data_IF_757855129032
#
_entry.id   IF_757855129032
#
_cell.length_a   1.000
_cell.length_b   1.000
_cell.length_c   1.000
_cell.angle_alpha   90.00
_cell.angle_beta   90.00
_cell.angle_gamma   90.00
#
_symmetry.space_group_name_H-M   'P 1'
#
loop_
_entity.id
_entity.type
_entity.pdbx_description
1 polymer ?
#
# COMPACT_ATOMS: atom_id res chain seq x y z
N UNK A 1 -6.91 4.06 7.81
CA UNK A 1 -7.50 3.53 6.24
C UNK A 1 -6.96 2.43 7.00
N UNK A 2 -7.75 1.00 6.60
CA UNK A 2 -7.91 -0.73 6.60
C UNK A 2 -8.25 -1.03 5.88
N UNK A 3 -7.03 -2.36 5.04
CA UNK A 3 -6.77 -2.97 4.40
C UNK A 3 -6.92 -4.72 4.78
N UNK A 4 -8.15 -5.13 4.81
CA UNK A 4 -8.52 -6.44 4.98
C UNK A 4 -10.17 -7.02 4.84
N UNK A 5 -10.78 -7.80 4.82
CA UNK A 5 -12.05 -7.98 5.31
C UNK A 5 -11.75 -9.21 6.59
N UNK A 6 -10.53 -9.62 6.87
CA UNK A 6 -10.41 -11.02 7.37
C UNK A 6 -8.81 -11.39 8.09
N UNK A 7 -8.76 -10.23 9.29
CA UNK A 7 -7.64 -10.65 10.28
C UNK A 7 -6.11 -11.09 9.74
N UNK A 8 -5.78 -10.27 8.69
CA UNK A 8 -4.63 -10.00 8.18
C UNK A 8 -4.26 -8.70 8.04
N UNK A 9 -4.86 -7.85 9.12
CA UNK A 9 -5.07 -6.68 8.76
C UNK A 9 -3.60 -5.60 8.79
N UNK A 10 -3.78 -4.89 7.65
CA UNK A 10 -3.01 -3.94 7.72
C UNK A 10 -3.48 -2.65 8.28
N UNK A 11 -3.51 -1.85 9.22
CA UNK A 11 -4.30 -0.68 9.64
C UNK A 11 -3.38 0.20 9.45
N UNK A 12 -3.54 1.56 9.46
CA UNK A 12 -2.86 3.07 9.22
C UNK A 12 -3.69 4.11 9.80
N UNK A 13 -3.06 4.07 11.12
CA UNK A 13 -4.18 5.54 11.54
C UNK A 13 -3.82 6.36 11.64
N UNK A 14 -4.38 7.82 11.31
CA UNK A 14 -3.89 9.31 11.23
C UNK A 14 -3.68 9.86 12.75
N UNK A 15 -3.08 10.52 13.40
CA UNK A 15 -2.38 11.29 14.68
C UNK A 15 -2.23 12.74 13.96
N UNK A 16 -3.25 13.45 14.18
CA UNK A 16 -3.01 14.78 14.15
C UNK A 16 -1.80 15.83 14.89
N UNK A 17 -1.77 15.20 15.92
CA UNK A 17 -0.82 15.97 17.24
C UNK A 17 0.82 15.45 16.21
N UNK A 18 1.19 14.44 16.20
CA UNK A 18 2.35 14.01 15.49
C UNK A 18 2.37 13.97 14.01
N UNK A 19 1.37 13.87 13.17
CA UNK A 19 1.16 14.07 11.75
C UNK A 19 1.87 13.19 10.64
N UNK A 20 1.23 12.03 11.58
CA UNK A 20 2.23 10.85 11.08
C UNK A 20 0.80 9.48 10.88
N UNK A 21 0.77 8.45 10.66
CA UNK A 21 0.20 7.44 10.52
C UNK A 21 0.69 6.34 11.20
N UNK A 22 0.17 5.99 12.68
CA UNK A 22 0.92 5.22 12.97
C UNK A 22 0.12 3.30 12.37
N UNK A 23 1.40 2.41 12.27
CA UNK A 23 0.72 0.89 12.06
C UNK A 23 0.75 0.22 13.00
N UNK A 24 -0.20 -0.44 12.42
CA UNK A 24 -0.84 -1.18 13.69
C UNK A 24 -1.12 -2.98 12.84
N UNK A 25 -1.36 -4.16 13.28
CA UNK A 25 -1.90 -5.68 12.70
C UNK A 25 -2.40 -6.25 14.05
N UNK A 26 -3.35 -7.24 12.81
CA UNK A 26 -3.67 -8.54 14.08
C UNK A 26 -5.15 -7.65 15.22
N UNK A 27 -5.65 -7.26 14.35
CA UNK A 27 -7.04 -6.60 15.68
C UNK A 27 -6.26 -4.97 16.14
N UNK A 28 -5.43 -4.43 15.46
CA UNK A 28 -4.59 -3.30 15.73
C UNK A 28 -3.63 -3.29 17.10
N UNK A 29 -3.37 -4.59 17.36
CA UNK A 29 -1.83 -4.57 17.98
C UNK A 29 -0.69 -3.67 17.14
N UNK A 30 -0.25 -2.93 18.26
CA UNK A 30 1.07 -1.94 17.34
C UNK A 30 1.85 -3.01 16.62
N UNK A 31 2.53 -2.57 15.45
CA UNK A 31 3.65 -2.76 14.92
C UNK A 31 4.85 -2.19 15.07
N UNK A 32 5.47 -2.89 16.14
CA UNK A 32 6.99 -2.21 16.71
C UNK A 32 8.34 -2.72 16.07
N UNK A 33 9.02 -2.00 15.68
CA UNK A 33 10.63 -2.13 15.83
C UNK A 33 11.19 -2.44 16.91
N UNK A 34 11.58 -3.94 17.06
CA UNK A 34 12.23 -4.56 18.06
C UNK A 34 13.70 -3.69 18.11
N UNK A 35 14.29 -3.14 17.36
CA UNK A 35 15.83 -2.56 17.62
C UNK A 35 15.84 -1.72 18.59
N UNK A 36 14.71 -0.73 18.41
CA UNK A 36 13.95 0.83 19.05
C UNK A 36 13.24 0.55 19.96
N UNK A 37 12.31 -0.71 20.01
CA UNK A 37 10.99 -0.92 20.93
C UNK A 37 10.36 0.61 20.47
N UNK A 38 9.94 0.71 19.22
CA UNK A 38 8.73 1.77 18.68
C UNK A 38 8.02 1.70 17.82
N UNK A 39 7.13 1.87 17.92
CA UNK A 39 5.98 1.65 17.20
C UNK A 39 5.98 2.41 15.35
N UNK A 40 5.97 1.81 14.55
CA UNK A 40 6.33 2.02 13.13
C UNK A 40 5.05 3.26 12.77
N UNK A 41 5.60 4.16 12.14
CA UNK A 41 4.70 5.25 11.37
C UNK A 41 5.55 6.06 10.42
N UNK A 42 4.76 6.54 9.93
CA UNK A 42 4.72 6.87 8.40
C UNK A 42 4.22 8.42 7.89
N UNK A 43 4.86 9.16 7.05
CA UNK A 43 3.66 10.02 6.99
C UNK A 43 2.84 9.82 5.70
N UNK A 44 3.57 9.49 4.21
CA UNK A 44 2.87 8.92 3.49
C UNK A 44 2.99 7.20 3.63
N UNK A 45 1.86 7.55 2.73
CA UNK A 45 0.70 5.69 2.59
C UNK A 45 0.50 5.61 1.00
N UNK A 46 0.79 4.70 0.63
CA UNK A 46 0.23 4.32 -0.89
C UNK A 46 -0.36 3.39 -1.17
N UNK A 47 -1.22 3.01 -1.20
CA UNK A 47 -2.40 1.94 -1.73
C UNK A 47 -2.27 1.81 -3.30
N UNK A 48 -1.61 0.84 -3.55
CA UNK A 48 -1.26 0.62 -5.16
C UNK A 48 -2.70 -0.41 -5.62
N UNK A 49 -3.63 -0.13 -6.71
CA UNK A 49 -3.80 -1.91 -7.60
C UNK A 49 -3.36 -1.62 -8.48
N UNK A 50 -2.74 -3.18 -8.91
CA UNK A 50 -2.74 -4.05 -9.92
C UNK A 50 -3.32 -5.13 -10.58
N UNK A 51 -2.87 -5.47 -11.47
CA UNK A 51 -4.10 -6.80 -11.51
C UNK A 51 -2.81 -8.20 -11.03
N UNK A 52 -3.79 -8.73 -10.39
CA UNK A 52 -3.35 -10.13 -9.59
C UNK A 52 -3.95 -11.56 -10.28
N UNK A 53 -3.22 -12.24 -11.03
CA UNK A 53 -3.77 -12.96 -11.88
C UNK A 53 -3.00 -14.54 -10.86
N UNK A 54 -3.49 -15.81 -11.54
CA UNK A 54 -3.17 -17.15 -11.35
C UNK A 54 -1.94 -17.26 -11.89
N UNK A 55 -0.51 -17.65 -11.86
CA UNK A 55 0.10 -18.06 -12.66
C UNK A 55 -0.30 -18.92 -13.80
N UNK A 56 -0.08 -18.93 -14.92
CA UNK A 56 -0.44 -19.92 -16.07
C UNK A 56 -0.39 -21.08 -15.59
N UNK A 57 -1.55 -21.85 -15.93
CA UNK A 57 -1.74 -23.44 -15.49
C UNK A 57 -2.19 -23.89 -14.16
N UNK A 58 -1.76 -22.81 -13.70
CA UNK A 58 -2.59 -22.97 -12.21
C UNK A 58 -3.94 -23.02 -11.73
N UNK A 59 -4.81 -23.37 -10.91
CA UNK A 59 -6.30 -22.84 -10.75
C UNK A 59 -6.36 -22.92 -9.15
N UNK A 60 -7.59 -22.05 -9.24
CA UNK A 60 -8.30 -21.55 -7.14
C UNK A 60 -8.35 -22.72 -6.74
N UNK A 61 -7.24 -22.32 -5.63
CA UNK A 61 -6.56 -23.30 -4.71
C UNK A 61 -4.83 -23.22 -4.75
N UNK A 62 -4.54 -23.11 -6.09
CA UNK A 62 -3.14 -22.87 -5.89
C UNK A 62 -2.48 -21.68 -5.82
N UNK A 63 -1.34 -21.60 -4.68
CA UNK A 63 -0.59 -20.26 -4.21
C UNK A 63 -0.04 -19.42 -4.78
N UNK A 64 0.31 -19.93 -6.05
CA UNK A 64 1.41 -18.62 -6.72
C UNK A 64 0.64 -17.79 -7.56
N UNK A 65 0.61 -16.53 -7.60
CA UNK A 65 0.52 -15.39 -8.04
C UNK A 65 1.02 -14.72 -8.89
N UNK A 66 0.69 -14.40 -9.92
CA UNK A 66 1.82 -13.47 -11.07
C UNK A 66 0.76 -11.66 -10.67
N UNK A 67 2.39 -11.30 -10.16
CA UNK A 67 1.60 -9.95 -9.98
C UNK A 67 1.90 -8.62 -11.35
N UNK A 68 1.22 -7.91 -11.95
CA UNK A 68 1.43 -7.58 -13.10
C UNK A 68 1.62 -5.92 -12.92
N UNK A 69 2.86 -5.39 -12.20
CA UNK A 69 3.30 -4.33 -12.14
C UNK A 69 3.62 -3.27 -13.20
N UNK A 70 3.96 -3.98 -14.49
CA UNK A 70 4.00 -3.49 -16.08
C UNK A 70 3.28 -2.65 -16.23
N UNK A 71 2.02 -3.01 -16.19
CA UNK A 71 0.48 -2.75 -16.60
C UNK A 71 0.64 -1.19 -15.47
N UNK A 72 1.38 -0.76 -14.85
CA UNK A 72 0.70 0.15 -13.66
C UNK A 72 -0.69 0.16 -13.37
N UNK A 73 -1.56 1.18 -12.70
CA UNK A 73 -2.71 0.77 -12.56
C UNK A 73 -3.37 2.44 -11.59
N UNK A 74 -4.22 2.58 -11.33
CA UNK A 74 -4.42 3.01 -9.80
C UNK A 74 -4.28 3.23 -8.62
N UNK A 75 -4.71 3.99 -7.82
CA UNK A 75 -4.77 3.69 -6.58
C UNK A 75 -4.79 5.28 -5.29
N UNK A 76 -4.40 4.84 -4.01
CA UNK A 76 -4.58 5.94 -3.30
C UNK A 76 -3.26 6.56 -2.77
N UNK A 77 -2.94 7.82 -2.55
CA UNK A 77 -1.53 8.88 -2.16
C UNK A 77 -2.49 8.65 -0.77
N UNK A 78 -2.24 8.81 0.71
CA UNK A 78 -2.63 9.30 1.91
C UNK A 78 -1.63 9.84 2.42
N UNK A 79 -1.96 10.99 3.07
CA UNK A 79 -0.67 12.29 3.30
C UNK A 79 -1.54 13.20 4.07
N UNK A 80 -0.82 13.24 5.56
CA UNK A 80 -0.60 14.84 6.37
C UNK A 80 -2.71 14.74 6.66
N UNK A 81 -3.47 13.29 7.06
CA UNK A 81 -5.22 13.43 7.06
C UNK A 81 -5.82 13.46 5.93
N UNK A 82 -5.12 12.99 4.72
CA UNK A 82 -5.78 13.59 3.01
C UNK A 82 -5.56 12.32 2.24
N UNK A 83 -6.89 12.14 1.30
CA UNK A 83 -6.52 10.89 0.59
C UNK A 83 -6.64 11.54 -0.85
N UNK A 84 -5.94 11.39 -1.68
CA UNK A 84 -5.73 11.88 -2.98
C UNK A 84 -6.12 10.44 -4.20
N UNK A 85 -6.62 10.48 -5.27
CA UNK A 85 -6.44 9.35 -6.26
C UNK A 85 -5.45 10.03 -6.78
N UNK A 86 -4.48 8.64 -7.51
CA UNK A 86 -3.34 8.70 -8.02
C UNK A 86 -3.98 7.73 -8.86
N UNK A 87 -2.79 8.17 -10.65
CA UNK A 87 -2.36 6.83 -11.16
C UNK A 87 -0.78 7.15 -10.71
N UNK A 88 -0.19 5.30 -11.29
CA UNK A 88 1.29 4.90 -11.18
C UNK A 88 1.66 4.08 -12.45
N UNK A 89 2.83 4.27 -12.73
CA UNK A 89 3.28 3.57 -13.83
C UNK A 89 4.41 2.50 -13.17
N UNK A 90 5.31 1.47 -13.67
CA UNK A 90 6.89 1.18 -13.32
C UNK A 90 6.85 0.15 -14.29
N UNK A 91 7.54 0.29 -15.70
CA UNK A 91 7.45 -0.18 -16.73
C UNK A 91 8.30 -1.13 -16.61
N UNK A 92 9.39 -1.16 -15.99
CA UNK A 92 9.90 -3.06 -16.30
C UNK A 92 10.42 -2.89 -14.38
N UNK A 93 11.03 -4.40 -14.22
CA UNK A 93 11.00 -4.95 -13.09
C UNK A 93 11.90 -4.03 -11.86
N UNK A 94 12.73 -3.32 -12.55
CA UNK A 94 14.19 -2.61 -12.35
C UNK A 94 13.79 -0.92 -12.25
N UNK A 95 12.82 -0.48 -12.77
CA UNK A 95 12.21 0.83 -12.67
C UNK A 95 11.77 1.31 -11.19
N UNK A 96 11.85 2.36 -11.00
CA UNK A 96 11.18 2.60 -9.68
C UNK A 96 9.76 2.99 -9.98
N UNK A 97 8.45 3.04 -8.91
CA UNK A 97 7.32 3.51 -9.16
C UNK A 97 7.32 4.84 -9.43
N UNK A 98 6.63 5.28 -10.88
CA UNK A 98 6.04 6.91 -10.44
C UNK A 98 4.74 6.88 -10.39
N UNK A 99 4.13 7.77 -9.18
CA UNK A 99 2.58 7.93 -9.62
C UNK A 99 2.63 9.37 -10.03
N UNK A 100 1.28 10.05 -10.13
CA UNK A 100 0.78 10.73 -10.82
C UNK A 100 -0.32 11.58 -9.96
N UNK A 101 -0.74 12.60 -10.35
CA UNK A 101 -2.01 13.36 -9.98
C UNK A 101 -3.31 12.80 -10.66
N UNK A 102 -4.18 13.18 -10.18
CA UNK A 102 -5.39 13.06 -11.00
C UNK A 102 -5.84 14.25 -12.35
N UNK A 103 -4.57 15.59 -12.65
CA UNK A 103 -3.99 16.08 -13.65
C UNK A 103 -3.23 15.55 -14.40
N UNK A 104 -2.57 14.45 -13.93
CA UNK A 104 -1.30 13.96 -14.68
C UNK A 104 0.06 14.06 -14.67
N UNK A 105 -0.03 15.06 -13.41
CA UNK A 105 1.35 15.83 -12.83
C UNK A 105 2.06 14.76 -11.94
N UNK A 106 3.52 14.88 -12.34
CA UNK A 106 4.05 13.85 -10.99
C UNK A 106 3.87 14.55 -9.63
N UNK A 107 3.27 13.30 -8.75
CA UNK A 107 3.53 13.61 -7.43
C UNK A 107 4.76 13.67 -6.81
#
# INVERSE_FOLDING_TARGET
>A
MYFSETNDDALFVYNERDKVYYKSQYDGAPQVDCNVNQQISFTNVFALYCPINYRPGETEGERHKDIHMEEGGTGYYISYGKLEEISWTKPTPNDPITCFDEYSGPL
#
